data_IF_770033420798
#
_entry.id   IF_770033420798
#
_cell.length_a   1.000
_cell.length_b   1.000
_cell.length_c   1.000
_cell.angle_alpha   90.00
_cell.angle_beta   90.00
_cell.angle_gamma   90.00
#
_symmetry.space_group_name_H-M   'P 1'
#
loop_
_entity.id
_entity.type
_entity.pdbx_description
1 polymer ?
#
# COMPACT_ATOMS: atom_id res chain seq x y z
N UNK A 1 -2.53 -6.62 28.86
CA UNK A 1 -4.31 -7.53 28.08
C UNK A 1 -4.70 -6.58 27.57
N UNK A 2 -4.92 -6.33 26.24
CA UNK A 2 -5.84 -6.16 25.68
C UNK A 2 -5.25 -6.32 23.92
N UNK A 3 -5.50 -7.93 23.59
CA UNK A 3 -5.06 -8.06 22.44
C UNK A 3 -6.29 -8.24 21.96
N UNK A 4 -6.22 -6.98 20.68
CA UNK A 4 -6.64 -6.59 19.47
C UNK A 4 -6.03 -7.59 18.31
N UNK A 5 -6.70 -8.48 17.87
CA UNK A 5 -6.64 -8.80 16.85
C UNK A 5 -7.48 -8.25 16.01
N UNK A 6 -7.43 -6.77 15.24
CA UNK A 6 -8.60 -6.50 14.25
C UNK A 6 -8.80 -7.38 12.98
N UNK A 7 -9.39 -8.15 13.14
CA UNK A 7 -10.00 -8.90 11.92
C UNK A 7 -11.18 -7.89 10.86
N UNK A 8 -9.78 -7.41 10.51
CA UNK A 8 -10.95 -6.76 9.06
C UNK A 8 -10.53 -7.47 7.71
N UNK A 9 -11.18 -7.78 7.19
CA UNK A 9 -10.80 -8.53 5.76
C UNK A 9 -9.37 -7.76 5.28
N UNK A 10 -8.19 -8.26 5.27
CA UNK A 10 -7.03 -7.91 4.54
C UNK A 10 -7.24 -8.41 3.12
N UNK A 11 -7.63 -7.11 2.43
CA UNK A 11 -8.02 -6.91 0.87
C UNK A 11 -6.43 -7.20 0.47
N UNK A 12 -5.67 -8.16 0.03
CA UNK A 12 -4.22 -8.14 -0.01
C UNK A 12 -4.18 -6.89 -1.28
N UNK A 13 -3.03 -5.82 -1.20
CA UNK A 13 -2.86 -5.31 -2.22
C UNK A 13 -2.61 -5.51 -3.45
N UNK A 14 -3.25 -5.30 -4.60
CA UNK A 14 -2.54 -5.65 -5.64
C UNK A 14 -1.61 -5.46 -6.31
N UNK A 15 -1.00 -6.53 -7.22
CA UNK A 15 0.10 -6.62 -7.91
C UNK A 15 0.88 -5.07 -7.84
N UNK A 16 0.80 -3.90 -8.43
CA UNK A 16 0.92 -2.67 -8.53
C UNK A 16 1.16 -2.02 -7.72
N UNK A 17 0.25 -2.05 -6.63
CA UNK A 17 -0.18 -1.19 -5.23
C UNK A 17 1.07 -1.80 -4.79
N UNK A 18 1.29 -2.93 -4.15
CA UNK A 18 2.88 -3.91 -3.49
C UNK A 18 4.15 -3.49 -3.91
N UNK A 19 4.25 -3.23 -5.55
CA UNK A 19 5.94 -2.54 -6.09
C UNK A 19 5.70 -1.28 -5.97
N UNK A 20 4.83 -0.30 -6.29
CA UNK A 20 4.60 1.13 -5.59
C UNK A 20 5.25 1.05 -4.42
N UNK A 21 4.39 0.47 -3.58
CA UNK A 21 4.62 0.57 -2.05
C UNK A 21 5.90 -0.04 -1.56
N UNK A 22 6.89 -0.78 -2.31
CA UNK A 22 8.19 -1.25 -2.10
C UNK A 22 9.18 -0.33 -2.60
N UNK A 23 9.02 0.40 -3.92
CA UNK A 23 9.46 1.71 -4.55
C UNK A 23 9.42 2.82 -3.32
N UNK A 24 8.22 3.41 -2.55
CA UNK A 24 8.58 3.45 -1.92
C UNK A 24 9.05 3.85 -0.68
N UNK A 25 8.80 2.84 -0.46
CA UNK A 25 9.94 2.18 0.90
C UNK A 25 11.61 2.35 0.42
N UNK A 26 12.05 2.62 -1.22
CA UNK A 26 13.38 2.89 -1.38
C UNK A 26 13.98 1.58 -2.25
N UNK A 27 13.26 0.53 -2.07
CA UNK A 27 13.48 -0.36 -3.36
C UNK A 27 13.66 -0.18 -4.73
N UNK A 28 14.67 -0.81 -5.08
CA UNK A 28 14.60 0.12 -6.92
C UNK A 28 14.09 -1.54 -7.92
N UNK A 29 13.16 -1.22 -8.87
CA UNK A 29 13.16 -2.14 -9.57
C UNK A 29 13.19 -3.56 -9.73
N UNK A 30 15.25 -3.03 -10.03
CA UNK A 30 16.02 -4.35 -10.27
C UNK A 30 16.03 -5.25 -8.65
N UNK A 31 15.93 -4.20 -7.33
CA UNK A 31 16.79 -5.40 -6.56
C UNK A 31 15.21 -5.75 -6.00
N UNK A 32 13.61 -5.67 -6.48
CA UNK A 32 12.39 -6.18 -6.28
C UNK A 32 12.25 -7.53 -7.22
N UNK A 33 12.88 -7.01 -8.33
CA UNK A 33 13.37 -8.31 -9.47
C UNK A 33 14.13 -9.91 -8.77
N UNK A 34 15.68 -9.01 -8.53
CA UNK A 34 15.81 -10.10 -8.05
C UNK A 34 15.29 -11.06 -7.18
N UNK A 35 14.88 -10.09 -5.84
CA UNK A 35 14.01 -10.68 -4.94
C UNK A 35 13.00 -11.27 -4.77
N UNK A 36 11.87 -11.12 -5.81
CA UNK A 36 10.92 -12.29 -6.66
C UNK A 36 11.18 -13.18 -7.33
N UNK A 37 12.32 -13.27 -7.87
CA UNK A 37 12.89 -14.22 -9.12
C UNK A 37 13.02 -14.07 -10.49
N UNK A 38 12.49 -12.59 -10.77
CA UNK A 38 11.85 -12.17 -12.14
C UNK A 38 12.91 -11.31 -13.04
N UNK A 39 12.79 -11.09 -14.10
CA UNK A 39 14.21 -9.70 -14.29
C UNK A 39 12.91 -8.06 -14.31
N UNK A 40 13.62 -7.67 -14.39
CA UNK A 40 13.46 -6.00 -13.97
C UNK A 40 12.75 -5.33 -15.02
N UNK A 41 12.45 -5.69 -16.53
CA UNK A 41 11.28 -5.39 -17.68
C UNK A 41 10.10 -6.30 -17.12
N UNK A 42 9.88 -7.60 -16.14
CA UNK A 42 8.65 -7.93 -15.77
C UNK A 42 8.26 -6.90 -14.89
N UNK A 43 9.21 -6.75 -13.33
CA UNK A 43 8.14 -5.62 -12.87
C UNK A 43 8.17 -4.64 -13.19
N UNK A 44 8.56 -3.87 -14.19
CA UNK A 44 8.39 -2.52 -15.45
C UNK A 44 7.09 -2.78 -16.07
N UNK A 45 7.09 -4.16 -16.40
CA UNK A 45 5.26 -4.02 -17.01
C UNK A 45 4.56 -4.80 -15.93
N UNK A 46 4.41 -5.29 -15.05
CA UNK A 46 3.89 -5.50 -13.60
C UNK A 46 3.20 -4.12 -13.09
N UNK A 47 4.36 -2.96 -12.95
CA UNK A 47 3.68 -1.48 -12.35
C UNK A 47 2.76 -1.09 -13.58
N UNK A 48 3.16 -1.08 -14.75
CA UNK A 48 1.80 -0.86 -15.88
C UNK A 48 0.67 -1.65 -16.08
N UNK A 49 0.41 -2.53 -15.10
CA UNK A 49 -0.92 -3.26 -14.70
C UNK A 49 -0.82 -4.97 -15.58
N UNK A 50 0.29 -5.00 -15.87
CA UNK A 50 0.27 -6.40 -16.34
C UNK A 50 0.50 -7.74 -14.96
N UNK A 51 -0.05 -8.57 -14.99
CA UNK A 51 -0.54 -9.53 -14.68
C UNK A 51 1.20 -10.43 -14.71
N UNK A 52 1.57 -10.73 -13.32
CA UNK A 52 2.67 -11.70 -12.41
C UNK A 52 1.98 -13.19 -12.70
N UNK A 53 3.22 -13.96 -12.58
CA UNK A 53 2.64 -15.52 -12.77
C UNK A 53 2.71 -15.75 -11.35
N UNK A 54 1.68 -16.58 -10.76
CA UNK A 54 1.55 -17.01 -9.07
C UNK A 54 2.42 -17.11 -8.74
N UNK A 55 3.85 -17.81 -9.11
CA UNK A 55 4.42 -18.16 -8.30
C UNK A 55 5.26 -16.86 -7.56
N UNK A 56 6.12 -16.01 -8.71
CA UNK A 56 6.26 -14.81 -8.61
C UNK A 56 5.30 -13.56 -8.13
N UNK A 57 3.76 -13.90 -7.84
CA UNK A 57 2.76 -13.11 -6.98
C UNK A 57 3.24 -13.30 -6.12
N UNK A 58 3.15 -14.60 -5.52
CA UNK A 58 3.69 -15.16 -3.84
C UNK A 58 4.53 -14.40 -3.39
N UNK A 59 6.04 -14.87 -4.76
CA UNK A 59 6.76 -14.29 -4.10
C UNK A 59 7.31 -12.64 -3.28
N UNK A 60 6.26 -11.83 -4.46
CA UNK A 60 6.37 -10.14 -4.01
C UNK A 60 5.36 -9.94 -3.03
N UNK A 61 4.27 -11.31 -2.98
CA UNK A 61 3.35 -11.12 -1.32
C UNK A 61 4.33 -11.20 -0.13
N UNK A 62 4.91 -12.17 0.17
CA UNK A 62 6.12 -12.56 1.04
C UNK A 62 7.57 -11.30 1.21
N UNK A 63 7.30 -10.71 -0.17
CA UNK A 63 8.50 -9.51 0.44
C UNK A 63 7.72 -8.31 0.85
N UNK A 64 6.88 -7.80 0.54
CA UNK A 64 5.93 -7.27 0.96
C UNK A 64 5.54 -7.00 2.64
N UNK A 65 5.19 -8.38 2.64
CA UNK A 65 4.89 -8.53 4.33
C UNK A 65 6.20 -8.46 4.72
N UNK A 66 7.56 -8.78 4.70
CA UNK A 66 8.61 -9.00 5.44
C UNK A 66 8.91 -7.40 5.42
N UNK A 67 8.53 -6.55 4.43
CA UNK A 67 9.19 -5.07 4.10
C UNK A 67 8.46 -4.39 5.69
N UNK A 68 7.32 -4.71 6.07
CA UNK A 68 6.50 -3.50 7.09
C UNK A 68 5.78 -3.30 6.52
N UNK A 69 5.87 -3.02 5.07
CA UNK A 69 4.87 -2.34 3.99
C UNK A 69 3.14 -2.90 4.12
N UNK A 70 3.11 -4.23 4.41
CA UNK A 70 1.78 -4.82 4.53
C UNK A 70 0.93 -4.31 6.01
N UNK A 71 1.68 -3.54 7.10
CA UNK A 71 0.57 -3.18 8.18
C UNK A 71 0.21 -1.77 7.91
N UNK A 72 0.47 -1.08 7.10
CA UNK A 72 0.13 0.54 6.63
C UNK A 72 -0.73 0.94 6.20
N UNK A 73 -1.55 -0.48 5.68
CA UNK A 73 -3.20 -0.50 5.12
C UNK A 73 -4.28 -0.38 6.02
N UNK A 74 -4.78 0.67 6.26
CA UNK A 74 -5.78 0.55 7.29
C UNK A 74 -7.05 1.26 6.10
N UNK A 75 -7.91 -0.01 5.90
CA UNK A 75 -9.00 0.09 4.90
C UNK A 75 -10.31 1.00 4.93
N UNK A 76 -10.35 1.77 6.44
CA UNK A 76 -11.40 3.18 6.97
C UNK A 76 -10.29 4.05 6.59
N UNK A 77 -9.16 4.52 5.83
CA UNK A 77 -8.38 5.83 5.90
C UNK A 77 -9.02 6.40 4.47
N UNK A 78 -10.47 6.38 4.35
CA UNK A 78 -11.29 7.17 3.46
C UNK A 78 -10.95 8.89 4.18
N UNK A 79 -10.22 9.47 3.96
CA UNK A 79 -9.89 11.08 3.87
C UNK A 79 -10.68 11.91 5.40
N UNK A 80 -11.00 11.19 6.13
CA UNK A 80 -11.01 11.80 7.32
C UNK A 80 -10.42 13.11 8.10
N UNK A 81 -9.07 13.35 7.93
CA UNK A 81 -8.57 14.38 8.11
C UNK A 81 -8.65 15.84 7.59
N UNK A 82 -9.03 15.00 5.51
CA UNK A 82 -9.46 16.48 4.53
C UNK A 82 -11.26 16.52 4.84
N UNK A 83 -11.72 15.97 5.80
CA UNK A 83 -13.11 16.02 5.69
C UNK A 83 -12.94 16.96 6.88
N UNK A 84 -12.12 16.91 8.13
CA UNK A 84 -12.53 17.21 9.24
C UNK A 84 -11.66 19.33 9.16
N UNK A 85 -10.74 19.13 8.42
CA UNK A 85 -10.32 20.49 7.78
C UNK A 85 -11.22 21.83 7.62
N UNK A 86 -11.69 21.05 6.85
CA UNK A 86 -13.55 21.70 5.93
C UNK A 86 -14.14 22.21 6.66
N UNK A 87 -14.68 21.12 7.80
CA UNK A 87 -15.83 21.50 8.72
C UNK A 87 -15.15 22.46 9.86
N UNK A 88 -14.42 22.44 10.09
CA UNK A 88 -13.60 23.58 11.19
C UNK A 88 -13.24 24.46 10.67
N UNK A 89 -12.97 24.92 9.42
CA UNK A 89 -13.06 26.48 8.92
C UNK A 89 -14.10 27.10 8.91
N UNK A 90 -15.25 26.37 8.11
CA UNK A 90 -16.11 26.69 8.58
C UNK A 90 -17.16 27.27 9.30
N UNK A 91 -16.64 27.02 10.70
CA UNK A 91 -17.05 26.96 12.22
C UNK A 91 -16.54 28.18 13.06
N UNK A 92 -15.21 28.44 11.91
CA UNK A 92 -14.54 29.18 12.49
C UNK A 92 -15.27 30.83 12.36
N UNK A 93 -15.13 30.82 10.49
CA UNK A 93 -15.88 31.49 9.91
C UNK A 93 -17.31 32.08 10.57
N UNK A 94 -18.43 31.29 10.78
CA UNK A 94 -19.59 31.69 11.54
C UNK A 94 -19.48 32.43 13.17
N UNK A 95 -18.26 32.11 13.86
CA UNK A 95 -18.03 32.54 14.82
C UNK A 95 -17.66 34.49 14.77
N UNK A 96 -17.20 34.38 13.69
CA UNK A 96 -16.55 36.20 13.47
C UNK A 96 -17.56 37.45 12.69
N UNK A 97 -18.71 36.58 12.14
CA UNK A 97 -20.31 37.66 12.07
C UNK A 97 -20.82 37.45 13.14
#
# INVERSE_FOLDING_TARGET
MRNRIPSFAMTTPSITEMLRDLIAAGMTQQGIAEAIGVTQPTVFRALNGAELRYGSGKELEKLYLAKGTGEQRDPDGTDRRHAERRKAERRQAERRA
#
